data_IF_595369352498
#
_entry.id   IF_595369352498
#
_cell.length_a   1.000
_cell.length_b   1.000
_cell.length_c   1.000
_cell.angle_alpha   90.00
_cell.angle_beta   90.00
_cell.angle_gamma   90.00
#
_symmetry.space_group_name_H-M   'P 1'
#
loop_
_entity.id
_entity.type
_entity.pdbx_description
1 polymer ?
#
# COMPACT_ATOMS: atom_id res chain seq x y z
N UNK A 1 -36.30 19.27 18.25
CA UNK A 1 -34.88 19.30 17.25
C UNK A 1 -33.86 18.88 18.70
N UNK A 2 -34.09 17.28 19.32
CA UNK A 2 -32.85 16.57 20.50
C UNK A 2 -32.68 15.50 20.41
N UNK A 3 -33.20 14.85 19.02
CA UNK A 3 -32.90 13.15 18.82
C UNK A 3 -31.57 12.52 17.56
N UNK A 4 -30.96 13.88 17.48
CA UNK A 4 -29.88 13.66 16.77
C UNK A 4 -28.44 13.80 17.63
N UNK A 5 -28.38 14.27 18.24
CA UNK A 5 -26.96 14.14 19.26
C UNK A 5 -26.70 12.88 19.58
N UNK A 6 -27.92 12.59 20.47
CA UNK A 6 -27.75 10.87 21.58
C UNK A 6 -27.44 9.41 20.65
N UNK A 7 -27.64 9.86 19.05
CA UNK A 7 -27.44 8.59 18.71
C UNK A 7 -26.12 8.79 18.22
N UNK A 8 -25.74 9.94 17.57
CA UNK A 8 -24.13 9.95 17.45
C UNK A 8 -22.78 9.61 18.32
N UNK A 9 -23.44 9.84 19.61
CA UNK A 9 -22.71 9.29 20.66
C UNK A 9 -22.89 7.96 21.27
N UNK A 10 -23.80 7.37 20.99
CA UNK A 10 -23.99 5.67 21.21
C UNK A 10 -23.57 4.63 19.88
N UNK A 11 -23.12 5.44 19.03
CA UNK A 11 -22.53 5.27 17.80
C UNK A 11 -21.02 5.02 18.02
N UNK A 12 -20.39 5.96 18.77
CA UNK A 12 -18.96 5.65 18.73
C UNK A 12 -18.58 5.05 20.22
N UNK A 13 -19.15 4.25 20.70
CA UNK A 13 -19.04 3.07 22.16
C UNK A 13 -18.73 1.92 20.98
N UNK A 14 -18.93 1.75 19.60
CA UNK A 14 -18.51 0.13 19.20
C UNK A 14 -17.85 0.13 17.82
N UNK A 15 -16.90 0.88 17.84
CA UNK A 15 -15.66 1.19 17.11
C UNK A 15 -14.59 0.29 16.71
N UNK A 16 -14.01 -0.54 15.90
CA UNK A 16 -12.93 -1.62 15.98
C UNK A 16 -11.67 -0.89 15.71
N UNK A 17 -10.75 -0.67 16.05
CA UNK A 17 -9.56 -0.62 15.95
C UNK A 17 -9.04 -1.25 14.36
N UNK A 18 -8.36 -0.81 13.84
CA UNK A 18 -7.97 -1.69 12.57
C UNK A 18 -7.08 -2.76 12.78
N UNK A 19 -6.27 -2.92 13.61
CA UNK A 19 -5.58 -3.91 13.82
C UNK A 19 -6.63 -5.18 13.79
N UNK A 20 -7.55 -4.57 14.54
CA UNK A 20 -9.00 -6.17 14.91
C UNK A 20 -9.82 -6.59 13.40
N UNK A 21 -9.94 -5.62 12.74
CA UNK A 21 -10.93 -5.37 11.60
C UNK A 21 -9.84 -6.87 10.92
N UNK A 22 -10.63 -7.68 9.67
CA UNK A 22 -10.60 -8.58 9.12
C UNK A 22 -11.28 -9.07 7.47
N UNK A 23 -10.23 -8.17 6.87
CA UNK A 23 -11.16 -7.76 5.71
C UNK A 23 -11.09 -9.28 4.56
N UNK A 24 -10.46 -10.45 5.01
CA UNK A 24 -10.50 -11.58 4.77
C UNK A 24 -12.14 -12.24 4.76
N UNK A 25 -12.76 -12.08 5.77
CA UNK A 25 -14.20 -12.60 6.14
C UNK A 25 -15.17 -12.22 5.51
N UNK A 26 -15.08 -11.02 4.60
CA UNK A 26 -15.95 -10.42 3.54
C UNK A 26 -15.61 -10.59 2.32
N UNK A 27 -14.55 -9.83 2.10
CA UNK A 27 -13.83 -9.89 0.54
C UNK A 27 -13.05 -10.80 0.33
N UNK A 28 -12.95 -11.27 -0.97
CA UNK A 28 -11.60 -12.20 -1.36
C UNK A 28 -10.17 -10.88 -1.35
N UNK A 29 -9.48 -12.27 -1.38
CA UNK A 29 -8.36 -11.59 -0.80
C UNK A 29 -6.93 -12.48 -1.47
N UNK A 30 -5.82 -11.55 -1.49
CA UNK A 30 -4.48 -11.79 -2.67
C UNK A 30 -3.93 -11.82 -1.38
N UNK A 31 -2.23 -12.42 -1.90
CA UNK A 31 -1.11 -12.61 -0.73
C UNK A 31 -0.33 -11.11 -1.10
N UNK A 32 0.20 -10.61 0.00
CA UNK A 32 0.89 -9.48 -0.42
C UNK A 32 1.46 -9.26 -1.11
N UNK A 33 2.31 -10.53 -1.66
CA UNK A 33 3.32 -9.90 -2.82
C UNK A 33 2.92 -10.04 -4.03
N UNK A 34 1.36 -10.23 -4.06
CA UNK A 34 0.57 -10.12 -5.29
C UNK A 34 0.04 -8.89 -5.57
N UNK A 35 -0.56 -8.17 -4.31
CA UNK A 35 -0.89 -6.80 -4.21
C UNK A 35 0.30 -5.68 -4.56
N UNK A 36 1.24 -5.99 -4.05
CA UNK A 36 2.96 -5.52 -4.45
C UNK A 36 3.25 -5.47 -5.90
N UNK A 37 2.64 -6.46 -6.44
CA UNK A 37 3.03 -6.90 -8.13
C UNK A 37 1.80 -5.97 -9.01
N UNK A 38 0.52 -5.68 -8.28
CA UNK A 38 -0.39 -5.01 -9.08
C UNK A 38 0.34 -4.18 -8.67
N UNK A 39 0.66 -3.11 -7.68
CA UNK A 39 1.14 -1.70 -7.46
C UNK A 39 2.49 -1.69 -8.59
N UNK A 40 3.60 -2.72 -8.39
CA UNK A 40 4.50 -2.10 -9.32
C UNK A 40 3.76 -2.46 -11.00
N UNK A 41 2.88 -3.02 -11.16
CA UNK A 41 2.45 -3.11 -12.61
C UNK A 41 1.86 -1.55 -13.06
N UNK A 42 1.24 -0.46 -12.19
CA UNK A 42 1.55 0.89 -12.13
C UNK A 42 2.70 1.81 -12.50
N UNK A 43 3.83 1.28 -12.46
CA UNK A 43 4.87 1.73 -12.49
C UNK A 43 4.94 1.98 -14.12
N UNK A 44 5.13 3.09 -14.81
CA UNK A 44 5.53 3.57 -16.05
C UNK A 44 6.68 2.60 -16.91
N UNK A 45 7.67 2.21 -15.70
CA UNK A 45 8.60 1.56 -16.35
C UNK A 45 8.38 0.08 -16.43
N UNK A 46 7.16 -0.68 -16.12
CA UNK A 46 6.96 -1.54 -15.73
C UNK A 46 7.27 -2.84 -16.96
N UNK A 47 6.93 -2.30 -18.05
CA UNK A 47 7.04 -3.31 -18.94
C UNK A 47 8.58 -3.33 -19.51
N UNK A 48 9.36 -2.54 -18.58
CA UNK A 48 11.47 -2.59 -19.01
C UNK A 48 11.26 -3.61 -17.77
N UNK A 49 11.05 -4.16 -17.33
CA UNK A 49 11.06 -4.81 -15.91
C UNK A 49 11.29 -6.23 -16.35
N UNK A 50 12.12 -7.10 -16.12
CA UNK A 50 12.46 -8.41 -16.44
C UNK A 50 11.42 -9.65 -15.42
N UNK A 51 10.46 -10.30 -16.25
CA UNK A 51 9.71 -11.35 -14.94
C UNK A 51 10.42 -11.53 -14.06
N UNK A 52 11.70 -11.97 -14.11
CA UNK A 52 12.18 -13.09 -12.89
C UNK A 52 12.83 -11.65 -11.70
N UNK A 53 12.92 -10.82 -12.34
CA UNK A 53 13.31 -9.59 -10.84
C UNK A 53 11.99 -9.03 -10.38
N UNK A 54 11.53 -9.62 -10.84
CA UNK A 54 10.09 -8.68 -9.97
C UNK A 54 9.93 -9.47 -8.29
N UNK A 55 10.15 -10.90 -8.36
CA UNK A 55 9.95 -10.74 -6.56
C UNK A 55 11.50 -10.63 -6.28
N UNK A 56 12.43 -10.05 -6.41
CA UNK A 56 13.23 -9.63 -5.86
C UNK A 56 13.11 -8.29 -5.39
N UNK A 57 12.47 -7.51 -6.34
CA UNK A 57 12.37 -5.93 -6.39
C UNK A 57 11.66 -6.14 -5.12
N UNK A 58 10.30 -6.35 -5.36
CA UNK A 58 9.04 -6.34 -4.30
C UNK A 58 9.48 -6.88 -3.06
N UNK A 59 10.41 -7.65 -3.26
CA UNK A 59 10.80 -8.44 -1.82
C UNK A 59 12.15 -7.57 -0.95
N UNK A 60 12.64 -6.40 -1.64
CA UNK A 60 13.80 -5.65 -1.44
C UNK A 60 12.80 -4.55 -0.91
N UNK A 61 11.77 -4.11 -1.58
CA UNK A 61 10.82 -2.84 -0.91
C UNK A 61 10.50 -3.73 -0.17
N UNK A 62 10.24 -4.35 0.03
CA UNK A 62 8.78 -4.81 1.70
C UNK A 62 9.99 -4.98 2.27
N UNK A 63 11.10 -5.23 2.45
CA UNK A 63 12.36 -5.42 3.58
C UNK A 63 13.09 -3.81 4.11
N UNK A 64 12.53 -3.03 3.55
CA UNK A 64 12.65 -1.38 3.16
C UNK A 64 12.09 -1.16 4.34
N UNK A 65 10.65 -1.43 4.18
CA UNK A 65 9.44 -0.89 4.51
C UNK A 65 9.77 -1.38 6.18
N UNK A 66 9.88 -2.83 6.01
CA UNK A 66 10.38 -3.80 7.35
C UNK A 66 11.35 -3.02 8.24
N UNK A 67 12.12 -2.74 7.96
CA UNK A 67 13.59 -2.33 8.63
C UNK A 67 13.39 -0.74 9.25
N UNK A 68 12.49 -0.09 8.20
CA UNK A 68 12.11 1.62 8.94
C UNK A 68 11.35 1.01 10.17
N UNK A 69 9.84 0.15 9.99
CA UNK A 69 9.30 0.00 10.80
C UNK A 69 10.01 -0.11 12.10
N UNK A 70 11.06 -1.45 12.17
CA UNK A 70 12.08 -1.97 13.41
C UNK A 70 12.58 -0.51 13.81
N UNK A 71 13.23 0.03 13.05
CA UNK A 71 13.85 1.38 13.53
C UNK A 71 13.26 2.43 14.25
N UNK A 72 12.18 3.26 13.56
CA UNK A 72 11.48 4.39 13.80
C UNK A 72 10.55 4.08 14.79
N UNK A 73 9.46 2.82 14.48
CA UNK A 73 8.09 2.66 15.19
C UNK A 73 7.53 1.78 16.13
N UNK A 74 9.03 1.48 17.16
CA UNK A 74 8.73 0.55 18.35
C UNK A 74 7.63 1.39 19.15
N UNK A 75 6.35 0.88 19.22
CA UNK A 75 5.54 1.21 20.29
C UNK A 75 4.81 2.59 19.91
N UNK A 76 4.28 2.74 18.70
CA UNK A 76 4.16 4.11 18.18
C UNK A 76 1.85 4.64 18.51
N UNK A 77 1.79 5.72 19.01
CA UNK A 77 0.52 5.80 19.57
C UNK A 77 0.55 6.70 18.36
N UNK A 78 -0.87 7.40 18.09
CA UNK A 78 -1.21 8.39 17.31
C UNK A 78 -0.73 9.77 17.92
N UNK A 79 -1.05 9.67 19.30
CA UNK A 79 -0.54 11.59 19.36
C UNK A 79 1.31 11.44 19.22
N UNK A 80 1.73 10.57 19.71
CA UNK A 80 3.41 10.71 19.46
C UNK A 80 3.47 10.83 17.99
N UNK A 81 3.24 10.30 16.71
CA UNK A 81 3.06 10.12 15.94
C UNK A 81 3.10 11.92 15.30
N UNK A 82 2.20 12.47 15.60
CA UNK A 82 1.98 13.74 15.31
C UNK A 82 2.45 15.00 16.03
N UNK A 83 2.92 14.19 17.47
CA UNK A 83 3.85 15.13 17.84
C UNK A 83 5.10 15.41 17.10
N UNK A 84 5.43 13.84 16.92
CA UNK A 84 6.80 13.94 16.34
C UNK A 84 6.87 14.32 15.09
N UNK A 85 6.13 14.75 14.22
CA UNK A 85 5.86 15.14 13.04
C UNK A 85 5.98 16.69 12.93
N UNK A 86 5.41 16.96 14.08
CA UNK A 86 5.10 18.71 14.68
C UNK A 86 6.77 18.87 14.73
N UNK A 87 7.44 18.72 15.79
CA UNK A 87 8.79 18.49 15.89
C UNK A 87 9.41 18.65 14.65
N UNK A 88 9.51 18.32 14.37
CA UNK A 88 10.23 17.41 12.35
C UNK A 88 9.54 19.03 11.93
N UNK A 89 8.72 19.50 11.95
CA UNK A 89 8.21 20.66 11.48
C UNK A 89 7.55 20.83 10.21
N UNK A 90 7.00 19.35 10.33
CA UNK A 90 5.58 18.67 9.02
C UNK A 90 4.23 19.14 9.79
N UNK A 91 3.60 19.45 8.28
CA UNK A 91 2.25 20.42 8.90
C UNK A 91 1.44 19.27 8.31
N UNK A 92 0.34 19.00 9.36
CA UNK A 92 -0.85 18.26 9.04
C UNK A 92 -1.48 19.02 8.60
N UNK A 93 -2.20 18.25 7.65
CA UNK A 93 -3.80 19.41 6.65
C UNK A 93 -4.46 18.56 6.32
N UNK A 94 -6.09 19.09 6.31
CA UNK A 94 -7.08 17.92 5.87
C UNK A 94 -7.83 18.90 4.79
N UNK A 95 -7.97 18.37 3.83
CA UNK A 95 -8.54 19.09 2.60
C UNK A 95 -10.20 17.92 2.21
N UNK A 96 -10.70 19.14 1.94
CA UNK A 96 -12.57 18.81 1.73
C UNK A 96 -12.65 17.83 0.05
N UNK A 97 -11.83 18.67 -1.06
CA UNK A 97 -11.66 17.74 -2.25
C UNK A 97 -10.76 17.25 -2.48
N UNK A 98 -11.07 16.02 -3.28
CA UNK A 98 -9.68 15.54 -3.80
C UNK A 98 -9.52 16.49 -4.88
N UNK A 99 -8.08 16.46 -5.63
CA UNK A 99 -7.57 16.69 -6.67
C UNK A 99 -8.80 16.03 -7.94
N UNK A 100 -8.72 16.30 -8.85
CA UNK A 100 -9.27 15.80 -10.27
C UNK A 100 -8.45 14.32 -10.52
N UNK A 101 -7.62 13.73 -10.22
CA UNK A 101 -7.02 12.28 -10.31
C UNK A 101 -7.43 11.96 -8.95
N UNK A 102 -8.57 11.21 -9.13
CA UNK A 102 -9.70 10.60 -7.82
C UNK A 102 -8.80 9.12 -6.79
N UNK A 103 -7.62 9.08 -7.07
CA UNK A 103 -7.09 8.31 -6.77
C UNK A 103 -6.15 8.48 -5.07
N UNK A 104 -5.87 9.82 -5.46
CA UNK A 104 -4.59 10.41 -4.35
C UNK A 104 -5.58 10.52 -2.77
N UNK A 105 -5.00 9.71 -1.96
CA UNK A 105 -5.85 9.75 -0.50
C UNK A 105 -5.35 10.08 0.59
N UNK A 106 -3.85 10.80 0.64
CA UNK A 106 -3.06 11.78 1.23
C UNK A 106 -2.29 11.52 0.05
N UNK A 107 -0.85 12.79 0.66
CA UNK A 107 0.06 13.15 0.34
C UNK A 107 1.61 13.68 1.06
N UNK A 108 2.37 13.21 0.98
CA UNK A 108 3.28 14.00 1.54
C UNK A 108 4.09 15.26 0.55
N UNK A 109 4.10 16.02 1.37
CA UNK A 109 4.58 17.58 -0.02
C UNK A 109 5.85 17.85 1.15
N UNK A 110 7.28 17.52 0.38
CA UNK A 110 8.47 18.37 0.78
C UNK A 110 8.94 19.13 1.11
N UNK A 111 8.24 20.47 0.58
CA UNK A 111 8.85 21.72 0.39
C UNK A 111 7.40 22.96 0.58
N UNK A 112 6.89 23.15 1.66
CA UNK A 112 7.09 23.01 2.82
C UNK A 112 6.63 21.75 3.53
N UNK A 113 7.77 20.86 4.28
CA UNK A 113 7.22 19.45 4.91
C UNK A 113 5.45 19.61 5.06
N UNK A 114 4.71 18.60 4.43
CA UNK A 114 3.13 18.89 4.57
C UNK A 114 2.97 17.48 4.06
N UNK A 115 1.82 16.67 5.39
CA UNK A 115 0.56 15.63 4.61
C UNK A 115 -0.41 16.16 4.71
N UNK A 116 -1.05 15.72 3.29
CA UNK A 116 -2.22 16.36 3.31
C UNK A 116 -3.23 15.09 3.06
N UNK A 117 -4.34 14.88 3.88
CA UNK A 117 -5.26 13.89 4.00
C UNK A 117 -6.77 14.70 3.53
N UNK A 118 -7.10 13.93 2.43
CA UNK A 118 -8.42 14.52 1.93
C UNK A 118 -9.56 13.65 2.85
N UNK A 119 -10.59 14.80 2.84
CA UNK A 119 -11.66 14.01 3.86
C UNK A 119 -12.59 13.13 3.27
N UNK A 120 -12.73 13.25 1.78
CA UNK A 120 -13.25 12.51 1.02
C UNK A 120 -12.90 10.81 1.07
N UNK A 121 -11.87 10.70 0.95
CA UNK A 121 -10.90 9.34 0.88
C UNK A 121 -11.61 9.43 2.76
N UNK A 122 -11.46 9.50 3.66
CA UNK A 122 -11.15 9.29 5.19
C UNK A 122 -13.09 8.57 5.31
N UNK A 123 -13.83 9.13 4.45
CA UNK A 123 -15.49 9.03 4.38
C UNK A 123 -15.94 8.02 3.62
N UNK A 124 -14.58 7.46 2.10
CA UNK A 124 -15.19 6.90 1.59
C UNK A 124 -14.57 4.97 2.83
N UNK A 125 -13.55 5.06 3.34
CA UNK A 125 -13.17 4.42 4.17
C UNK A 125 -14.57 4.25 4.97
N UNK A 126 -14.42 4.72 5.87
CA UNK A 126 -15.83 4.48 6.82
C UNK A 126 -16.89 3.54 6.46
N UNK A 127 -17.39 4.66 4.98
CA UNK A 127 -18.25 4.01 4.67
C UNK A 127 -17.97 2.13 4.32
N UNK A 128 -16.98 2.51 3.57
CA UNK A 128 -16.21 0.55 3.24
C UNK A 128 -16.39 0.04 4.81
N UNK A 129 -16.09 0.55 5.81
CA UNK A 129 -15.69 -0.29 7.13
C UNK A 129 -17.14 -0.42 7.78
N UNK A 130 -18.36 -0.04 7.31
CA UNK A 130 -19.32 0.59 8.44
C UNK A 130 -20.37 -0.50 6.89
N UNK A 131 -20.53 -1.12 6.29
CA UNK A 131 -20.57 -1.73 5.06
C UNK A 131 -20.62 -3.51 5.65
N UNK A 132 -18.98 -3.40 6.11
CA UNK A 132 -18.69 -4.50 5.97
C UNK A 132 -19.26 -4.89 7.82
N UNK A 133 -19.90 -4.03 8.65
CA UNK A 133 -20.44 -4.02 9.49
C UNK A 133 -18.79 -4.13 10.87
N UNK A 134 -18.18 -3.82 10.32
CA UNK A 134 -16.70 -3.38 11.45
C UNK A 134 -16.35 -1.94 11.25
N UNK A 135 -17.30 -1.31 12.14
CA UNK A 135 -16.83 0.33 11.24
C UNK A 135 -15.70 0.53 12.26
N UNK A 136 -14.76 1.66 11.65
CA UNK A 136 -13.61 1.64 12.19
C UNK A 136 -13.45 3.33 12.72
N UNK A 137 -12.88 3.87 13.67
CA UNK A 137 -13.27 5.15 14.09
C UNK A 137 -12.55 6.26 13.09
N UNK A 138 -12.56 7.52 13.06
CA UNK A 138 -11.64 8.52 11.83
C UNK A 138 -10.43 9.02 12.86
N UNK A 139 -10.25 8.39 13.47
CA UNK A 139 -8.18 8.89 14.40
C UNK A 139 -7.88 7.66 13.79
N UNK A 140 -8.53 6.29 13.64
CA UNK A 140 -7.43 5.03 13.18
C UNK A 140 -7.39 5.07 12.16
N UNK A 141 -8.43 6.12 11.15
CA UNK A 141 -8.49 6.30 9.64
C UNK A 141 -7.47 7.18 9.47
N UNK A 142 -7.58 8.14 10.22
CA UNK A 142 -6.07 9.03 9.86
C UNK A 142 -4.93 8.53 10.56
N UNK A 143 -4.82 7.69 11.06
CA UNK A 143 -3.05 6.59 11.34
C UNK A 143 -3.09 6.33 10.41
N UNK A 144 -3.76 5.65 9.48
CA UNK A 144 -3.59 4.56 8.21
C UNK A 144 -2.68 5.70 7.88
N UNK A 145 -3.53 6.73 7.20
CA UNK A 145 -2.81 7.60 5.95
C UNK A 145 -1.44 8.50 6.85
N UNK A 146 -1.31 8.70 7.68
CA UNK A 146 -0.73 9.67 8.34
C UNK A 146 1.05 8.59 8.35
N UNK A 147 0.65 7.22 8.63
CA UNK A 147 1.22 6.59 9.23
C UNK A 147 2.56 6.22 7.59
N UNK A 148 1.15 5.94 6.52
CA UNK A 148 1.77 5.96 5.36
C UNK A 148 3.03 7.05 4.45
N UNK A 149 2.52 8.27 5.27
CA UNK A 149 2.72 9.78 4.58
C UNK A 149 4.29 9.85 5.69
N UNK A 150 4.42 9.33 7.11
CA UNK A 150 5.49 9.68 7.70
C UNK A 150 6.68 8.16 6.72
N UNK A 151 6.07 7.09 6.50
CA UNK A 151 7.48 6.99 5.37
C UNK A 151 8.19 7.50 4.76
N UNK A 152 7.27 8.34 3.83
CA UNK A 152 7.47 8.84 2.48
C UNK A 152 8.36 10.48 3.10
N UNK A 153 8.19 10.88 4.57
CA UNK A 153 8.96 12.05 5.37
C UNK A 153 10.11 11.23 5.69
N UNK A 154 9.91 10.20 6.20
CA UNK A 154 11.50 9.37 6.32
C UNK A 154 12.28 9.13 5.07
N UNK A 155 11.80 8.18 4.37
CA UNK A 155 12.74 8.89 2.96
C UNK A 155 13.28 10.20 2.14
N UNK A 156 12.49 10.82 2.67
CA UNK A 156 13.32 12.60 2.08
C UNK A 156 14.04 12.98 2.91
N UNK A 157 14.11 12.34 4.20
CA UNK A 157 14.81 13.16 5.54
C UNK A 157 15.85 12.17 6.10
N UNK A 158 15.64 10.44 6.29
CA UNK A 158 16.21 9.77 7.31
C UNK A 158 16.85 8.61 6.72
N UNK A 159 16.46 7.81 5.87
CA UNK A 159 15.99 6.75 5.31
C UNK A 159 16.52 6.42 3.72
N UNK A 160 16.95 7.67 2.93
CA UNK A 160 17.04 7.75 1.82
C UNK A 160 15.49 7.05 1.18
N UNK A 161 15.54 7.11 -0.66
CA UNK A 161 14.31 7.00 -1.01
C UNK A 161 14.21 5.48 -1.84
N UNK A 162 13.35 4.62 -1.23
CA UNK A 162 13.44 3.31 -2.02
C UNK A 162 13.51 3.21 -3.70
N UNK A 163 13.25 3.76 -4.21
CA UNK A 163 13.15 4.00 -5.64
C UNK A 163 14.88 4.51 -6.03
N UNK A 164 15.62 4.80 -5.38
CA UNK A 164 17.04 5.47 -5.58
C UNK A 164 18.46 4.54 -4.97
N UNK A 165 17.86 3.81 -3.77
CA UNK A 165 18.76 2.98 -3.60
C UNK A 165 18.47 1.26 -4.31
N UNK A 166 17.40 0.91 -4.67
CA UNK A 166 17.31 -0.54 -5.41
C UNK A 166 17.37 -0.39 -6.57
N UNK A 167 17.17 -1.88 -7.03
CA UNK A 167 17.78 -1.34 -8.32
C UNK A 167 17.29 -1.32 -9.09
N UNK A 168 16.98 -0.46 -10.27
CA UNK A 168 16.68 0.61 -11.37
C UNK A 168 16.23 0.19 -12.53
N UNK A 169 15.16 0.55 -13.31
CA UNK A 169 14.50 -0.57 -14.43
C UNK A 169 15.62 0.45 -16.10
N UNK A 170 15.71 -0.27 -16.96
CA UNK A 170 17.22 -0.63 -17.86
C UNK A 170 15.65 0.45 -18.91
N UNK A 171 15.99 1.52 -19.70
CA UNK A 171 15.50 2.56 -20.69
C UNK A 171 16.23 2.47 -21.73
N UNK A 172 15.94 1.88 -22.94
CA UNK A 172 16.98 2.46 -24.26
C UNK A 172 16.35 3.87 -24.77
N UNK A 173 17.38 4.31 -24.63
CA UNK A 173 17.33 6.17 -25.06
C UNK A 173 17.31 5.94 -26.76
N UNK A 174 18.39 5.40 -27.08
CA UNK A 174 18.57 5.68 -28.49
C UNK A 174 19.73 4.51 -28.94
N UNK A 175 19.69 4.05 -30.03
CA UNK A 175 21.43 2.64 -30.49
C UNK A 175 21.91 2.08 -29.14
N UNK A 176 23.21 2.11 -28.88
CA UNK A 176 23.58 1.22 -27.33
C UNK A 176 23.72 2.13 -25.96
N UNK A 177 23.05 3.22 -26.34
CA UNK A 177 23.08 4.17 -24.86
C UNK A 177 21.68 4.10 -24.10
N UNK A 178 21.50 2.93 -22.86
CA UNK A 178 20.99 2.75 -21.97
C UNK A 178 20.59 4.05 -20.83
N UNK A 179 19.81 4.21 -20.65
CA UNK A 179 19.47 4.92 -19.20
C UNK A 179 19.10 4.19 -18.34
N UNK A 180 19.48 4.17 -16.57
CA UNK A 180 18.80 3.75 -15.61
C UNK A 180 17.95 4.49 -14.88
N UNK A 181 16.86 4.61 -14.84
CA UNK A 181 15.56 4.97 -14.11
C UNK A 181 14.90 4.09 -12.85
N UNK A 182 14.77 5.34 -11.78
CA UNK A 182 13.85 4.84 -10.69
C UNK A 182 12.88 4.25 -10.88
N UNK A 183 12.37 3.33 -10.00
CA UNK A 183 11.14 2.51 -10.31
C UNK A 183 10.57 3.16 -9.01
N UNK A 184 9.22 3.81 -9.16
CA UNK A 184 9.08 4.97 -8.36
C UNK A 184 7.96 4.54 -7.47
N UNK A 185 7.19 2.99 -8.30
CA UNK A 185 5.94 2.13 -7.22
C UNK A 185 6.65 1.27 -6.04
N UNK A 186 7.76 1.62 -5.83
CA UNK A 186 8.59 0.32 -5.06
C UNK A 186 8.43 1.17 -3.55
N UNK A 187 8.50 3.07 -3.80
CA UNK A 187 8.08 3.80 -3.10
C UNK A 187 7.02 3.31 -2.08
N UNK A 188 5.80 3.24 -2.87
CA UNK A 188 4.48 3.21 -2.52
C UNK A 188 4.01 1.32 -1.96
N UNK A 189 4.81 0.50 -2.39
CA UNK A 189 5.28 -1.05 -1.99
C UNK A 189 5.99 -0.95 0.16
N UNK A 190 6.97 -0.31 -0.05
CA UNK A 190 7.64 0.04 1.10
C UNK A 190 7.34 0.85 2.07
N UNK A 191 5.91 1.63 1.59
CA UNK A 191 5.19 2.80 2.25
C UNK A 191 4.43 1.94 3.43
N UNK A 192 3.21 0.78 2.30
CA UNK A 192 2.50 0.13 2.36
C UNK A 192 3.19 -0.75 3.99
N UNK A 193 4.07 -1.59 3.26
CA UNK A 193 4.82 -2.86 4.49
C UNK A 193 5.16 -2.07 5.64
N UNK A 194 5.74 -0.78 5.79
CA UNK A 194 5.65 0.49 6.47
C UNK A 194 4.54 0.31 7.27
N UNK A 195 3.62 0.65 6.74
CA UNK A 195 2.56 0.97 7.55
C UNK A 195 1.64 -0.40 8.17
N UNK A 196 1.66 -1.39 7.54
CA UNK A 196 1.37 -2.79 8.09
C UNK A 196 2.14 -3.20 9.23
N UNK A 197 3.38 -3.04 8.97
CA UNK A 197 4.18 -3.50 10.63
C UNK A 197 4.16 -2.43 11.63
N UNK A 198 4.07 -1.17 11.32
CA UNK A 198 3.78 -0.13 12.65
C UNK A 198 2.31 -0.12 12.86
N UNK A 199 1.30 -0.21 12.48
CA UNK A 199 -0.01 -0.49 12.66
C UNK A 199 -0.48 -2.16 13.11
N UNK A 200 0.42 -3.08 13.15
CA UNK A 200 -0.14 -4.07 13.22
C UNK A 200 -1.15 -4.72 12.90
N UNK A 201 -1.18 -4.41 11.52
CA UNK A 201 -2.35 -4.79 10.58
C UNK A 201 -2.59 -6.59 10.62
N UNK A 202 -3.39 -6.87 10.27
CA UNK A 202 -3.40 -8.67 9.83
C UNK A 202 -3.99 -8.67 8.31
N UNK A 203 -3.76 -7.82 7.68
CA UNK A 203 -4.43 -7.38 6.66
C UNK A 203 -3.11 -6.48 5.63
N UNK A 204 -3.44 -6.32 4.56
CA UNK A 204 -2.16 -5.20 4.09
C UNK A 204 -2.97 -4.35 3.29
N UNK A 205 -2.61 -2.59 3.47
CA UNK A 205 -2.77 -1.69 2.92
C UNK A 205 -3.28 -1.51 1.89
N UNK A 206 -2.42 -2.27 1.10
CA UNK A 206 -2.79 -2.24 -0.12
C UNK A 206 -3.76 -2.92 -0.96
N UNK A 207 -4.15 -4.02 0.54
CA UNK A 207 -5.43 -5.10 0.02
C UNK A 207 -6.90 -3.51 -0.01
N UNK A 208 -6.76 -2.68 1.10
CA UNK A 208 -7.43 -1.60 0.99
C UNK A 208 -7.65 -1.09 -0.12
N UNK A 209 -6.73 -0.70 -0.77
CA UNK A 209 -6.77 0.09 -1.30
C UNK A 209 -7.31 -0.59 -3.13
N UNK A 210 -6.78 -1.43 -3.44
CA UNK A 210 -7.02 -2.04 -4.40
C UNK A 210 -8.81 -2.59 -4.32
N UNK A 211 -9.56 -2.65 -2.93
CA UNK A 211 -10.70 -2.93 -2.81
C UNK A 211 -11.19 -2.22 -3.35
N UNK A 212 -11.17 -0.79 -2.78
CA UNK A 212 -11.46 0.56 -2.28
C UNK A 212 -12.08 1.06 -3.78
N UNK A 213 -10.84 0.69 -4.83
CA UNK A 213 -10.67 0.95 -6.33
C UNK A 213 -11.48 0.33 -6.80
N UNK A 214 -11.51 -0.83 -6.96
CA UNK A 214 -12.56 -1.43 -7.42
C UNK A 214 -14.13 -1.22 -7.44
N UNK A 215 -14.30 -1.05 -6.06
CA UNK A 215 -15.99 -0.82 -5.48
C UNK A 215 -16.46 0.41 -6.05
N UNK A 216 -15.39 1.52 -6.23
CA UNK A 216 -15.42 2.69 -6.75
C UNK A 216 -15.77 3.09 -8.39
N UNK A 217 -14.84 2.22 -8.80
CA UNK A 217 -15.17 1.31 -10.35
C UNK A 217 -16.65 0.62 -10.53
N UNK A 218 -17.45 0.44 -9.41
CA UNK A 218 -18.55 -0.29 -9.18
C UNK A 218 -18.77 -1.62 -9.47
N UNK A 219 -17.59 -2.57 -9.04
CA UNK A 219 -17.20 -3.94 -9.09
C UNK A 219 -18.18 -4.60 -8.20
N UNK A 220 -18.63 -5.73 -8.40
CA UNK A 220 -19.28 -6.42 -6.86
C UNK A 220 -18.15 -7.37 -6.48
N UNK A 221 -18.52 -7.70 -5.60
CA UNK A 221 -17.65 -8.75 -4.67
C UNK A 221 -17.64 -10.07 -5.44
N UNK A 222 -18.57 -10.49 -6.80
CA UNK A 222 -18.30 -11.97 -7.17
C UNK A 222 -17.29 -11.24 -8.52
N UNK A 223 -17.16 -10.09 -9.28
CA UNK A 223 -16.15 -9.71 -10.09
C UNK A 223 -14.91 -9.44 -9.55
N UNK A 224 -14.88 -8.69 -8.23
CA UNK A 224 -13.56 -8.67 -7.22
C UNK A 224 -12.73 -10.10 -7.18
N UNK A 225 -13.94 -10.86 -6.84
CA UNK A 225 -12.55 -12.69 -6.15
C UNK A 225 -12.27 -12.87 -8.04
N UNK A 226 -13.43 -12.78 -8.95
CA UNK A 226 -12.93 -13.61 -10.52
C UNK A 226 -12.17 -12.78 -10.82
N UNK A 227 -11.72 -11.36 -10.65
CA UNK A 227 -10.64 -10.77 -10.96
C UNK A 227 -9.03 -10.83 -9.95
N UNK A 228 -9.63 -11.01 -8.75
CA UNK A 228 -8.55 -11.65 -7.95
C UNK A 228 -7.81 -13.03 -8.69
N UNK A 229 -8.61 -13.65 -9.10
CA UNK A 229 -8.64 -15.24 -9.38
C UNK A 229 -7.43 -15.32 -10.34
N UNK A 230 -7.99 -14.37 -11.45
CA UNK A 230 -6.81 -14.06 -12.94
C UNK A 230 -6.22 -12.92 -12.19
N UNK A 231 -5.59 -12.57 -11.55
CA UNK A 231 -4.65 -12.20 -11.32
C UNK A 231 -3.40 -13.37 -10.31
N UNK A 232 -4.14 -13.99 -9.92
CA UNK A 232 -3.45 -15.42 -9.13
C UNK A 232 -3.13 -15.43 -10.28
N UNK A 233 -3.95 -16.08 -11.07
CA UNK A 233 -3.50 -17.53 -12.19
C UNK A 233 -1.95 -16.72 -13.02
N UNK A 234 -2.33 -15.54 -13.04
CA UNK A 234 -0.99 -14.79 -14.48
C UNK A 234 0.13 -14.48 -13.00
N UNK A 235 0.47 -13.92 -12.52
CA UNK A 235 1.27 -13.64 -10.70
C UNK A 235 1.96 -14.77 -10.80
N UNK A 236 1.19 -15.68 -10.56
CA UNK A 236 1.71 -17.29 -9.52
C UNK A 236 2.94 -18.01 -10.42
N UNK A 237 3.20 -17.81 -11.95
CA UNK A 237 3.96 -18.38 -12.19
C UNK A 237 5.71 -17.74 -12.02
N UNK A 238 5.44 -16.26 -11.69
CA UNK A 238 6.40 -15.08 -12.00
C UNK A 238 7.02 -15.09 -10.46
N UNK A 239 6.35 -15.89 -9.57
CA UNK A 239 6.68 -15.62 -8.27
C UNK A 239 7.22 -17.50 -8.01
N UNK A 240 6.54 -18.41 -8.32
CA UNK A 240 6.63 -20.21 -8.24
C UNK A 240 6.50 -20.59 -9.51
N UNK A 241 8.21 -20.31 -10.30
CA UNK A 241 8.22 -20.57 -11.97
C UNK A 241 8.35 -22.59 -11.77
N UNK A 242 7.44 -23.20 -12.71
CA UNK A 242 7.60 -24.05 -12.81
C UNK A 242 8.77 -24.99 -12.74
N UNK A 243 8.67 -25.98 -12.46
CA UNK A 243 10.47 -26.87 -12.16
C UNK A 243 10.74 -27.13 -13.56
N UNK A 244 12.01 -26.86 -14.10
CA UNK A 244 12.47 -27.07 -15.24
C UNK A 244 12.20 -28.62 -15.14
N UNK A 245 11.81 -28.82 -16.99
CA UNK A 245 11.98 -30.27 -17.08
C UNK A 245 13.09 -30.76 -16.95
N UNK A 246 12.92 -32.03 -16.27
CA UNK A 246 13.78 -32.70 -15.61
C UNK A 246 14.20 -33.46 -17.41
N UNK A 247 15.72 -33.06 -17.41
CA UNK A 247 16.76 -33.59 -18.73
C UNK A 247 16.55 -35.14 -18.61
N UNK A 248 15.83 -35.62 -19.49
CA UNK A 248 15.71 -37.06 -19.56
C UNK A 248 17.46 -37.19 -19.80
N UNK A 249 17.85 -37.78 -18.29
CA UNK A 249 18.71 -38.66 -18.99
C UNK A 249 19.05 -39.27 -20.45
N UNK A 250 19.08 -39.19 -21.01
CA UNK A 250 19.19 -40.17 -22.23
C UNK A 250 20.40 -41.20 -22.26
N UNK A 251 20.02 -42.21 -21.56
CA UNK A 251 20.60 -43.21 -21.33
C UNK A 251 20.84 -44.14 -22.45
N UNK A 252 21.46 -43.58 -23.49
CA UNK A 252 22.02 -44.10 -24.84
C UNK A 252 23.60 -43.68 -24.61
N UNK A 253 24.25 -45.13 -23.99
CA UNK A 253 25.16 -45.72 -23.88
C UNK A 253 26.02 -46.77 -23.20
N UNK A 254 25.08 -48.28 -23.57
CA UNK A 254 26.08 -49.23 -23.76
C UNK A 254 25.48 -50.17 -24.20
#
# INVERSE_FOLDING_TARGET
MKVTETKRHSDRMNENRLHQVSLSVIWPTLPFTYLAYLELEQDELFSKIPDEKIPQLIQLAMEHGEKAAKKFAKNLELTFLINTLLKQGVRVRFFQHQPANSWIRAQYIRKPPSIEIYRSSLSQMETFFREMKQPVGEKDLIQLHLVHEWFHHLEETKIQRTDLILPRAKQKIWGPFVSHKPIRRLREIAAHTFTEQVLKLTWSPLLLDHLLLLKDQGKSRLQIREYFQSVRQRVEPIFHPPAPPSEELDQSTH
#
